data_IF_721067289943
#
_entry.id   IF_721067289943
#
_cell.length_a   1.000
_cell.length_b   1.000
_cell.length_c   1.000
_cell.angle_alpha   90.00
_cell.angle_beta   90.00
_cell.angle_gamma   90.00
#
_symmetry.space_group_name_H-M   'P 1'
#
loop_
_entity.id
_entity.type
_entity.pdbx_description
1 polymer ?
#
# COMPACT_ATOMS: atom_id res chain seq x y z
N UNK A 1 3.15 -14.25 14.75
CA UNK A 1 1.33 -14.27 14.75
C UNK A 1 1.29 -13.03 14.19
N UNK A 2 0.14 -12.93 13.35
CA UNK A 2 -0.07 -11.62 12.19
C UNK A 2 -1.46 -11.09 13.25
N UNK A 3 -1.55 -9.90 13.50
CA UNK A 3 -2.37 -9.30 14.15
C UNK A 3 -3.31 -8.29 13.51
N UNK A 4 -2.81 -8.11 12.36
CA UNK A 4 -3.61 -7.44 11.21
C UNK A 4 -4.47 -8.41 10.02
N UNK A 5 -5.45 -8.95 10.14
CA UNK A 5 -6.72 -9.84 9.51
C UNK A 5 -6.95 -8.96 8.20
N UNK A 6 -7.09 -7.91 8.17
CA UNK A 6 -7.40 -7.24 7.17
C UNK A 6 -6.51 -7.01 5.93
N UNK A 7 -7.14 -6.49 4.61
CA UNK A 7 -6.12 -6.23 3.82
C UNK A 7 -5.74 -5.08 3.82
N UNK A 8 -4.32 -5.21 3.57
CA UNK A 8 -3.29 -3.39 4.22
C UNK A 8 -2.88 -3.38 3.37
N UNK A 9 -2.84 -2.01 2.48
CA UNK A 9 -1.98 -1.57 1.57
C UNK A 9 -0.66 -0.12 2.46
N UNK A 10 0.43 -0.51 1.89
CA UNK A 10 1.32 0.69 2.23
C UNK A 10 1.75 1.20 0.88
N UNK A 11 1.43 2.40 1.00
CA UNK A 11 1.84 3.54 -0.37
C UNK A 11 2.82 4.27 0.32
N UNK A 12 4.34 4.27 -0.40
CA UNK A 12 5.41 4.86 -0.15
C UNK A 12 6.04 5.63 -1.16
N UNK A 13 7.16 6.86 -0.61
CA UNK A 13 7.02 7.52 -1.67
C UNK A 13 9.20 7.74 -1.70
N UNK A 14 9.75 7.79 -2.85
CA UNK A 14 11.29 7.96 -2.84
C UNK A 14 11.80 9.13 -1.91
N UNK A 15 11.16 10.30 -1.65
CA UNK A 15 11.89 10.96 -0.42
C UNK A 15 10.83 11.13 0.66
N UNK A 16 10.09 9.91 1.23
CA UNK A 16 8.96 9.20 2.16
C UNK A 16 10.25 8.92 3.66
N UNK A 17 8.94 9.27 4.65
CA UNK A 17 10.00 8.40 5.92
C UNK A 17 10.11 7.15 5.59
N UNK A 18 9.02 5.90 5.17
CA UNK A 18 9.18 4.39 5.11
C UNK A 18 10.33 4.58 3.96
N UNK A 19 11.53 3.90 4.09
CA UNK A 19 12.56 3.23 3.16
C UNK A 19 11.85 2.30 3.20
N UNK A 20 12.60 1.77 1.69
CA UNK A 20 12.19 -0.10 1.19
C UNK A 20 12.72 -0.50 1.82
N UNK A 21 13.75 -0.87 2.84
CA UNK A 21 14.29 -2.05 3.95
C UNK A 21 13.08 -1.90 5.30
N UNK A 22 12.23 -0.70 5.44
CA UNK A 22 11.29 -0.87 6.59
C UNK A 22 10.22 -1.28 5.70
N UNK A 23 9.79 -0.67 4.73
CA UNK A 23 8.86 -1.74 4.04
C UNK A 23 9.00 -3.10 3.34
N UNK A 24 10.10 -3.79 3.47
CA UNK A 24 10.66 -4.75 3.67
C UNK A 24 10.48 -5.88 4.60
N UNK A 25 10.69 -5.51 5.66
CA UNK A 25 10.36 -5.50 7.06
C UNK A 25 9.29 -5.93 7.59
N UNK A 26 7.80 -4.86 7.16
CA UNK A 26 6.72 -4.75 7.38
C UNK A 26 6.26 -5.79 6.49
N UNK A 27 6.90 -5.86 5.54
CA UNK A 27 5.68 -7.33 4.65
C UNK A 27 6.29 -8.99 5.17
N UNK A 28 7.29 -8.52 6.05
CA UNK A 28 8.22 -10.29 6.30
C UNK A 28 7.18 -10.02 7.46
N UNK A 29 6.80 -9.29 8.65
CA UNK A 29 5.70 -9.13 9.46
C UNK A 29 4.12 -9.31 8.86
N UNK A 30 3.79 -9.24 8.39
CA UNK A 30 2.04 -9.32 7.33
C UNK A 30 2.34 -9.19 5.81
N UNK A 31 2.71 -10.92 5.63
CA UNK A 31 2.82 -11.24 4.20
C UNK A 31 1.85 -11.01 3.44
N UNK A 32 0.66 -10.69 3.21
CA UNK A 32 -0.46 -10.13 2.83
C UNK A 32 -0.33 -8.46 2.81
N UNK A 33 0.83 -7.55 2.81
CA UNK A 33 0.83 -6.36 3.23
C UNK A 33 1.02 -5.75 1.66
N UNK A 34 0.45 -5.06 0.87
CA UNK A 34 0.85 -4.76 -0.37
C UNK A 34 1.35 -3.88 0.02
N UNK A 35 2.44 -3.09 -0.76
CA UNK A 35 3.60 -2.12 -0.97
C UNK A 35 3.48 -1.40 -2.11
N UNK A 36 2.92 -0.25 -2.34
CA UNK A 36 3.62 0.74 -3.54
C UNK A 36 4.05 1.45 -3.51
N UNK A 37 4.88 1.83 -4.74
CA UNK A 37 5.51 3.10 -4.67
C UNK A 37 5.83 4.01 -5.33
N UNK A 38 5.48 5.48 -4.91
CA UNK A 38 5.12 6.67 -6.08
C UNK A 38 6.93 7.16 -6.16
N UNK A 39 7.25 6.59 -7.25
CA UNK A 39 8.66 7.51 -7.53
C UNK A 39 8.53 8.95 -7.85
N UNK A 40 9.45 10.22 -7.39
CA UNK A 40 9.32 11.16 -7.63
C UNK A 40 8.36 12.02 -6.69
N UNK A 41 8.07 11.47 -5.56
CA UNK A 41 7.20 11.55 -4.56
C UNK A 41 8.07 12.27 -3.35
N UNK A 42 7.13 13.24 -2.03
CA UNK A 42 7.71 13.68 -1.35
C UNK A 42 7.02 13.28 -0.24
N UNK A 43 6.73 13.75 1.21
CA UNK A 43 5.93 13.04 2.27
C UNK A 43 4.47 13.23 1.91
N UNK A 44 4.51 14.06 1.15
CA UNK A 44 2.92 14.51 1.03
C UNK A 44 2.38 13.76 -0.41
N UNK A 45 2.83 12.77 -0.82
CA UNK A 45 2.59 12.36 -2.04
C UNK A 45 1.50 12.13 -2.84
N UNK A 46 0.10 12.29 -1.77
CA UNK A 46 -1.13 12.52 -2.28
C UNK A 46 -1.32 14.02 -2.37
N UNK A 47 -0.54 14.78 -2.34
CA UNK A 47 -0.76 16.23 -3.26
C UNK A 47 0.54 16.14 -4.05
N UNK A 48 1.63 15.81 -4.28
CA UNK A 48 2.40 15.57 -4.88
C UNK A 48 2.44 14.99 -6.44
N UNK A 49 1.41 13.64 -6.06
CA UNK A 49 1.24 13.20 -7.35
C UNK A 49 -0.17 12.47 -7.30
N UNK A 50 -1.44 12.98 -6.92
CA UNK A 50 -2.66 13.04 -6.53
C UNK A 50 -3.43 11.98 -7.47
N UNK A 51 -3.52 11.93 -8.57
CA UNK A 51 -4.24 10.80 -10.06
C UNK A 51 -2.82 9.74 -10.02
N UNK A 52 -2.28 9.65 -9.58
CA UNK A 52 -1.18 8.36 -8.96
C UNK A 52 -1.72 7.95 -8.08
N UNK A 53 -1.62 8.54 -6.67
CA UNK A 53 -2.06 7.52 -5.53
C UNK A 53 -3.54 7.71 -5.48
N UNK A 54 -4.46 8.27 -6.55
CA UNK A 54 -5.69 8.05 -6.38
C UNK A 54 -5.93 6.25 -6.84
N UNK A 55 -5.08 6.62 -8.15
CA UNK A 55 -5.45 4.84 -9.02
C UNK A 55 -5.01 3.73 -7.96
N UNK A 56 -3.57 3.88 -7.35
CA UNK A 56 -3.37 2.86 -6.32
C UNK A 56 -4.21 2.54 -5.36
N UNK A 57 -5.20 3.06 -4.79
CA UNK A 57 -5.73 3.36 -3.83
C UNK A 57 -7.04 2.67 -4.55
N UNK A 58 -7.72 3.24 -5.61
CA UNK A 58 -9.04 2.43 -6.05
C UNK A 58 -8.83 1.05 -6.65
N UNK A 59 -7.49 0.75 -6.97
CA UNK A 59 -7.05 -0.63 -7.91
C UNK A 59 -7.12 -1.81 -6.44
N UNK A 60 -6.62 -1.11 -5.28
CA UNK A 60 -6.18 -2.04 -3.94
C UNK A 60 -8.16 -2.19 -3.44
N UNK A 61 -8.69 -1.07 -3.50
CA UNK A 61 -9.92 -1.03 -3.06
C UNK A 61 -11.13 -2.53 -3.99
N UNK A 62 -10.75 -1.93 -5.52
CA UNK A 62 -11.35 -2.75 -6.45
C UNK A 62 -10.42 -4.76 -5.84
N UNK A 63 -9.62 -5.18 -5.90
CA UNK A 63 -9.02 -6.06 -5.46
C UNK A 63 -9.80 -6.71 -4.16
N UNK A 64 -9.39 -5.78 -2.55
CA UNK A 64 -10.42 -6.19 -1.86
C UNK A 64 -12.39 -6.28 -2.33
N UNK A 65 -12.70 -6.04 -3.25
CA UNK A 65 -14.42 -6.13 -2.77
C UNK A 65 -14.36 -7.56 -3.81
N UNK A 66 -13.09 -7.27 -4.72
CA UNK A 66 -13.55 -9.32 -5.78
C UNK A 66 -12.57 -10.41 -4.71
N UNK A 67 -11.69 -9.96 -3.57
CA UNK A 67 -11.32 -11.01 -2.60
C UNK A 67 -13.04 -11.73 -1.60
N UNK A 68 -13.55 -10.59 -1.35
CA UNK A 68 -14.64 -10.52 -0.87
C UNK A 68 -15.74 -11.34 -1.32
N UNK A 69 -16.01 -11.22 -2.88
CA UNK A 69 -16.70 -12.15 -3.19
C UNK A 69 -16.67 -13.24 -3.79
N UNK A 70 -15.42 -13.76 -3.56
CA UNK A 70 -15.08 -15.01 -3.73
C UNK A 70 -14.75 -15.88 -2.45
N UNK A 71 -15.20 -15.53 -1.24
CA UNK A 71 -15.58 -15.93 -0.19
C UNK A 71 -17.02 -16.38 0.18
N UNK A 72 -18.40 -16.02 -0.42
CA UNK A 72 -19.17 -16.12 -0.72
C UNK A 72 -19.66 -17.12 -1.64
#
# INVERSE_FOLDING_TARGET
MRAITLPTLLVCADKGVVSPAVAEELRSLNPELQVEHIREAGHALHLDQPERFATIVQDFLRSVETADSRKQ
#
